data_IF_161173606634
#
_entry.id   IF_161173606634
#
_cell.length_a   1.000
_cell.length_b   1.000
_cell.length_c   1.000
_cell.angle_alpha   90.00
_cell.angle_beta   90.00
_cell.angle_gamma   90.00
#
_symmetry.space_group_name_H-M   'P 1'
#
loop_
_entity.id
_entity.type
_entity.pdbx_description
1 polymer ?
#
# COMPACT_ATOMS: atom_id res chain seq x y z
N UNK A 1 -1.39 -5.57 -33.77
CA UNK A 1 -1.25 -5.04 -32.40
C UNK A 1 0.05 -4.31 -32.72
N UNK A 2 -0.28 -2.56 -32.59
CA UNK A 2 0.97 -1.94 -32.81
C UNK A 2 2.16 -2.46 -31.72
N UNK A 3 2.79 -2.67 -31.90
CA UNK A 3 4.28 -2.55 -30.96
C UNK A 3 4.66 -1.43 -30.89
N UNK A 4 4.91 -1.53 -29.62
CA UNK A 4 5.16 0.16 -29.12
C UNK A 4 6.33 0.82 -29.52
N UNK A 5 6.07 1.95 -29.88
CA UNK A 5 7.75 2.76 -30.53
C UNK A 5 8.66 2.82 -29.39
N UNK A 6 10.35 3.21 -29.58
CA UNK A 6 11.12 2.83 -28.51
C UNK A 6 10.88 3.97 -27.49
N UNK A 7 10.56 3.17 -26.18
CA UNK A 7 10.42 3.77 -25.05
C UNK A 7 10.66 4.55 -24.68
N UNK A 8 11.33 5.69 -25.03
CA UNK A 8 12.76 6.39 -24.84
C UNK A 8 12.46 8.04 -24.07
N UNK A 9 11.19 8.16 -23.76
CA UNK A 9 10.90 9.26 -23.44
C UNK A 9 9.46 9.28 -22.49
N UNK A 10 9.22 8.85 -21.01
CA UNK A 10 8.12 8.78 -20.49
C UNK A 10 8.19 10.09 -19.52
N UNK A 11 6.89 10.59 -19.45
CA UNK A 11 7.11 11.38 -18.05
C UNK A 11 7.21 11.22 -16.93
N UNK A 12 7.77 11.56 -16.20
CA UNK A 12 7.97 10.95 -14.61
C UNK A 12 7.09 10.47 -13.89
N UNK A 13 5.16 10.33 -14.51
CA UNK A 13 4.63 10.12 -13.73
C UNK A 13 3.61 8.91 -15.04
N UNK A 14 4.49 8.57 -15.65
CA UNK A 14 3.67 7.67 -16.89
C UNK A 14 3.04 6.25 -16.01
N UNK A 15 2.39 5.77 -16.50
CA UNK A 15 2.06 4.65 -16.15
C UNK A 15 1.09 3.63 -17.32
N UNK A 16 1.61 2.23 -17.62
CA UNK A 16 1.58 1.29 -18.95
C UNK A 16 0.18 0.72 -18.60
N UNK A 17 -0.51 0.97 -19.49
CA UNK A 17 -1.67 -0.39 -19.93
C UNK A 17 -1.26 -1.22 -20.93
N UNK A 18 -0.86 -2.59 -20.67
CA UNK A 18 -0.32 -3.60 -21.57
C UNK A 18 -1.55 -5.11 -21.64
N UNK A 19 -1.54 -5.52 -22.90
CA UNK A 19 -2.84 -7.22 -23.30
C UNK A 19 -1.40 -7.48 -23.44
N UNK A 20 -0.04 -7.56 -23.81
CA UNK A 20 1.10 -8.38 -24.35
C UNK A 20 2.01 -8.35 -23.24
N UNK A 21 2.54 -10.21 -23.13
CA UNK A 21 3.96 -10.26 -22.13
C UNK A 21 4.70 -9.31 -22.69
N UNK A 22 5.17 -9.26 -23.81
CA UNK A 22 6.60 -8.55 -23.92
C UNK A 22 6.41 -7.51 -24.20
N UNK A 23 5.49 -6.25 -24.11
CA UNK A 23 5.30 -4.86 -23.45
C UNK A 23 5.41 -5.35 -22.02
N UNK A 24 4.50 -6.17 -21.22
CA UNK A 24 5.13 -6.07 -19.61
C UNK A 24 6.75 -6.21 -19.92
N UNK A 25 6.87 -6.88 -20.12
CA UNK A 25 8.39 -7.32 -19.88
C UNK A 25 9.16 -5.80 -20.10
N UNK A 26 8.57 -5.00 -21.02
CA UNK A 26 9.55 -4.00 -21.73
C UNK A 26 9.18 -2.70 -21.11
N UNK A 27 7.82 -2.71 -20.02
CA UNK A 27 7.80 -2.05 -19.13
C UNK A 27 8.38 -1.93 -18.07
N UNK A 28 8.57 -3.25 -17.58
CA UNK A 28 9.10 -3.21 -16.63
C UNK A 28 11.11 -3.39 -16.34
N UNK A 29 11.38 -3.39 -17.53
CA UNK A 29 12.76 -3.11 -18.07
C UNK A 29 13.32 -1.51 -17.70
N UNK A 30 12.57 -1.06 -18.35
CA UNK A 30 12.30 0.78 -17.65
C UNK A 30 11.53 1.23 -16.53
N UNK A 31 11.41 0.18 -15.91
CA UNK A 31 11.11 0.44 -15.09
C UNK A 31 10.05 1.17 -14.16
N UNK A 32 8.93 1.07 -15.18
CA UNK A 32 7.61 1.37 -15.04
C UNK A 32 6.43 0.59 -14.29
N UNK A 33 5.60 1.37 -13.86
CA UNK A 33 4.57 1.16 -13.10
C UNK A 33 3.41 0.28 -14.23
N UNK A 34 3.03 -1.17 -14.34
CA UNK A 34 2.60 -1.40 -15.55
C UNK A 34 1.52 -2.70 -14.99
N UNK A 35 -0.47 -2.51 -15.55
CA UNK A 35 -1.41 -2.66 -15.19
C UNK A 35 -1.28 -3.69 -16.61
N UNK A 36 -1.94 -4.96 -16.44
CA UNK A 36 -1.94 -6.06 -17.68
C UNK A 36 -3.64 -5.58 -17.84
N UNK A 37 -3.75 -5.96 -19.30
CA UNK A 37 -5.33 -6.12 -19.26
C UNK A 37 -5.55 -7.54 -20.39
N UNK A 38 -6.36 -8.16 -19.53
CA UNK A 38 -6.51 -9.51 -20.34
C UNK A 38 -7.89 -9.18 -20.89
N UNK A 39 -8.39 -9.88 -22.25
CA UNK A 39 -9.59 -10.04 -22.90
C UNK A 39 -9.41 -10.99 -23.98
N UNK A 40 -11.23 -10.82 -24.46
CA UNK A 40 -11.22 -12.15 -25.47
C UNK A 40 -10.36 -12.30 -26.33
N UNK A 41 -9.28 -11.14 -27.16
CA UNK A 41 -8.05 -11.47 -27.97
C UNK A 41 -6.98 -11.81 -27.86
N UNK A 42 -6.94 -12.07 -26.78
CA UNK A 42 -5.20 -11.90 -26.03
C UNK A 42 -5.19 -13.10 -24.72
N UNK A 43 -5.92 -14.46 -24.94
CA UNK A 43 -6.30 -15.47 -23.76
C UNK A 43 -4.98 -16.34 -24.20
N UNK A 44 -4.54 -16.15 -25.15
CA UNK A 44 -2.77 -16.57 -24.93
C UNK A 44 -1.65 -15.85 -24.63
N UNK A 45 -1.56 -15.01 -23.85
CA UNK A 45 -1.05 -14.34 -22.74
C UNK A 45 -1.17 -14.64 -21.77
N UNK A 46 -0.40 -14.78 -21.25
CA UNK A 46 0.20 -15.50 -19.67
C UNK A 46 -0.03 -14.42 -18.68
N UNK A 47 0.12 -12.89 -18.87
CA UNK A 47 -0.08 -11.56 -18.37
C UNK A 47 0.27 -11.71 -16.87
N UNK A 48 1.28 -12.69 -16.14
CA UNK A 48 1.70 -12.91 -15.02
C UNK A 48 2.92 -11.96 -15.25
N UNK A 49 3.25 -11.03 -15.87
CA UNK A 49 4.39 -9.94 -15.34
C UNK A 49 4.31 -8.82 -14.49
N UNK A 50 2.89 -8.71 -13.94
CA UNK A 50 2.76 -7.71 -13.10
C UNK A 50 1.62 -8.39 -11.99
N UNK A 51 1.64 -7.78 -11.06
CA UNK A 51 0.79 -8.15 -9.89
C UNK A 51 -0.81 -7.57 -10.24
N UNK A 52 -0.95 -6.86 -11.07
CA UNK A 52 -2.10 -5.64 -11.91
C UNK A 52 -2.62 -6.66 -12.65
N UNK A 53 -3.98 -7.29 -12.77
CA UNK A 53 -4.42 -7.54 -13.61
C UNK A 53 -6.23 -7.15 -13.93
N UNK A 54 -6.24 -6.31 -14.74
CA UNK A 54 -7.84 -5.78 -15.34
C UNK A 54 -8.72 -7.05 -16.53
N UNK A 55 -9.86 -6.88 -16.28
CA UNK A 55 -10.28 -7.68 -17.21
C UNK A 55 -11.16 -6.90 -18.28
N UNK A 56 -11.73 -5.51 -17.81
CA UNK A 56 -12.13 -4.46 -18.24
C UNK A 56 -11.63 -3.10 -17.91
N UNK A 57 -12.07 -1.88 -18.42
CA UNK A 57 -12.14 -0.90 -18.13
C UNK A 57 -12.61 0.02 -17.06
N UNK A 58 -13.71 -0.84 -16.32
CA UNK A 58 -14.75 0.06 -15.94
C UNK A 58 -14.22 0.24 -14.42
N UNK A 59 -13.14 -0.71 -13.90
CA UNK A 59 -11.91 -1.02 -12.60
C UNK A 59 -10.95 0.43 -12.50
N UNK A 60 -10.70 0.93 -13.96
CA UNK A 60 -9.70 1.86 -13.82
C UNK A 60 -10.33 3.21 -13.17
N UNK A 61 -10.38 3.58 -11.41
CA UNK A 61 -10.53 4.58 -11.35
C UNK A 61 -9.23 5.10 -11.09
N UNK A 62 -9.16 6.77 -10.17
CA UNK A 62 -8.04 7.35 -10.16
C UNK A 62 -7.15 6.68 -9.09
N UNK A 63 -8.28 6.40 -8.22
CA UNK A 63 -7.59 6.03 -6.87
C UNK A 63 -7.03 4.29 -7.40
N UNK A 64 -7.24 3.81 -8.19
CA UNK A 64 -6.74 2.20 -8.62
C UNK A 64 -5.19 2.73 -9.21
N UNK A 65 -5.50 3.80 -10.19
CA UNK A 65 -4.13 4.17 -10.50
C UNK A 65 -3.42 4.75 -9.83
N UNK A 66 -3.85 5.86 -8.88
CA UNK A 66 -2.72 6.45 -7.87
C UNK A 66 -2.14 4.99 -6.75
N UNK A 67 -3.22 4.26 -6.86
CA UNK A 67 -2.25 2.74 -5.98
C UNK A 67 -1.39 2.26 -6.70
N UNK A 68 -1.42 1.59 -7.84
CA UNK A 68 -0.60 1.23 -8.89
C UNK A 68 0.79 2.05 -9.32
N UNK A 69 1.01 3.12 -8.94
CA UNK A 69 2.27 4.12 -8.77
C UNK A 69 2.54 4.37 -7.61
N UNK A 70 1.77 4.40 -6.57
CA UNK A 70 2.48 4.48 -5.16
C UNK A 70 3.22 3.38 -4.80
N UNK A 71 2.22 1.92 -5.50
CA UNK A 71 2.87 0.73 -4.96
C UNK A 71 4.48 0.66 -5.56
N UNK A 72 4.24 0.89 -7.41
CA UNK A 72 5.89 0.64 -8.37
C UNK A 72 6.83 1.32 -7.39
N UNK A 73 6.63 2.66 -6.95
CA UNK A 73 7.61 3.44 -6.35
C UNK A 73 7.71 3.40 -4.73
N UNK A 74 7.52 2.55 -4.19
CA UNK A 74 7.30 2.26 -2.68
C UNK A 74 6.89 4.07 -2.07
N UNK A 75 5.98 4.64 -2.51
CA UNK A 75 5.08 5.99 -1.77
C UNK A 75 3.94 5.43 -1.16
N UNK A 76 3.82 6.47 -0.37
CA UNK A 76 2.79 6.36 0.29
C UNK A 76 1.34 6.49 0.02
N UNK A 77 0.23 5.91 0.17
CA UNK A 77 -0.96 5.79 -0.78
C UNK A 77 -1.58 6.56 0.85
N UNK A 78 -2.26 7.97 -0.24
CA UNK A 78 -2.96 8.94 0.20
C UNK A 78 -4.37 8.43 0.22
N UNK A 79 -4.89 8.12 1.12
CA UNK A 79 -6.15 7.26 1.51
C UNK A 79 -7.54 8.05 1.24
N UNK A 80 -7.75 9.06 1.80
CA UNK A 80 -8.60 9.96 1.75
C UNK A 80 -8.12 11.62 2.03
N UNK A 81 -8.86 12.70 1.81
CA UNK A 81 -8.27 14.17 2.32
C UNK A 81 -9.38 14.69 2.90
N UNK A 82 -9.21 14.95 4.12
CA UNK A 82 -10.79 16.19 4.89
C UNK A 82 -10.44 17.10 4.99
N UNK A 83 -11.28 17.97 5.20
CA UNK A 83 -10.94 19.84 5.34
C UNK A 83 -9.99 19.75 6.18
N UNK A 84 -9.94 18.81 7.31
CA UNK A 84 -8.81 19.19 8.45
C UNK A 84 -7.34 18.19 8.32
N UNK A 85 -7.87 17.22 8.00
CA UNK A 85 -6.81 16.27 7.45
C UNK A 85 -6.41 15.39 6.18
N UNK A 86 -5.39 14.65 6.22
CA UNK A 86 -4.74 13.85 5.70
C UNK A 86 -4.59 12.64 5.82
N UNK A 87 -5.50 11.26 5.63
CA UNK A 87 -5.46 10.05 5.51
C UNK A 87 -4.40 8.87 4.78
N UNK A 88 -3.35 8.85 5.40
CA UNK A 88 -2.44 8.29 4.42
C UNK A 88 -1.33 6.46 5.14
N UNK A 89 -0.99 5.89 4.09
CA UNK A 89 -0.23 4.95 4.61
C UNK A 89 0.78 5.38 5.77
N UNK A 90 1.67 4.79 6.51
CA UNK A 90 2.48 5.08 7.13
C UNK A 90 3.85 5.11 6.58
N UNK A 91 5.03 5.78 6.99
CA UNK A 91 6.28 5.48 6.82
C UNK A 91 7.57 5.16 7.91
N UNK A 92 8.32 4.87 8.02
CA UNK A 92 9.28 4.59 8.51
C UNK A 92 9.93 6.47 9.44
N UNK A 93 9.48 7.03 8.61
CA UNK A 93 9.59 8.46 9.00
C UNK A 93 8.82 8.67 10.37
N UNK A 94 7.83 7.95 10.62
CA UNK A 94 6.64 8.38 11.38
C UNK A 94 6.88 7.65 13.42
N UNK A 95 7.91 6.44 13.05
CA UNK A 95 8.55 5.51 14.12
C UNK A 95 8.78 5.98 15.48
N UNK A 96 9.21 7.86 15.64
CA UNK A 96 9.15 8.47 16.64
C UNK A 96 7.97 8.39 17.36
N UNK A 97 7.04 9.20 17.17
CA UNK A 97 5.79 9.80 16.66
C UNK A 97 4.83 8.40 17.45
N UNK A 98 4.95 7.29 16.43
CA UNK A 98 4.26 6.07 16.77
C UNK A 98 4.85 5.36 18.33
N UNK A 99 6.29 5.30 18.35
CA UNK A 99 6.66 5.38 20.00
C UNK A 99 6.48 6.02 20.89
N UNK A 100 6.22 7.46 20.87
CA UNK A 100 5.29 8.79 21.92
C UNK A 100 3.99 8.10 21.92
N UNK A 101 3.41 8.10 20.74
CA UNK A 101 1.76 7.40 20.85
C UNK A 101 1.96 5.59 21.60
N UNK A 102 2.57 5.23 21.82
CA UNK A 102 2.89 4.03 22.46
C UNK A 102 2.83 4.24 24.15
N UNK A 103 3.94 5.08 24.07
CA UNK A 103 4.64 5.12 25.84
C UNK A 103 2.98 5.98 26.19
N UNK A 104 2.12 6.90 25.46
CA UNK A 104 1.34 7.82 26.34
C UNK A 104 -0.05 6.61 26.31
N UNK A 105 -0.05 5.97 25.36
CA UNK A 105 -1.13 4.63 25.64
C UNK A 105 -0.69 3.60 26.57
N UNK A 106 -0.11 3.25 26.90
CA UNK A 106 0.38 2.01 27.60
C UNK A 106 -0.19 1.68 28.55
N UNK A 107 -0.73 2.07 28.95
CA UNK A 107 -1.88 1.83 30.04
C UNK A 107 -3.53 1.03 28.89
N UNK A 108 -3.29 1.47 27.93
CA UNK A 108 -4.67 1.23 27.12
C UNK A 108 -3.82 0.29 25.53
N UNK A 109 -3.95 -0.90 25.62
CA UNK A 109 -2.87 -1.65 24.87
C UNK A 109 -3.72 -1.62 23.42
N UNK A 110 -5.26 -1.53 23.52
CA UNK A 110 -6.24 -1.31 22.32
C UNK A 110 -5.43 0.28 21.37
N UNK A 111 -5.09 0.76 21.88
CA UNK A 111 -4.35 1.75 21.28
C UNK A 111 -2.83 2.20 20.73
N UNK A 112 -2.16 1.50 21.33
CA UNK A 112 -0.95 0.94 20.62
C UNK A 112 -0.65 0.37 19.79
N UNK A 113 0.26 0.69 18.39
CA UNK A 113 0.21 0.23 16.89
C UNK A 113 1.60 -0.72 16.83
N UNK A 114 2.49 -0.80 18.49
CA UNK A 114 3.57 -1.99 18.51
C UNK A 114 2.88 -3.00 19.13
N UNK A 115 2.97 -4.54 18.96
CA UNK A 115 2.63 -5.56 19.80
C UNK A 115 3.58 -5.34 21.60
N UNK A 116 2.84 -5.75 22.09
CA UNK A 116 3.92 -5.69 23.63
C UNK A 116 5.08 -6.60 23.34
N UNK A 117 5.48 -7.50 22.87
CA UNK A 117 7.09 -7.60 22.76
C UNK A 117 7.70 -6.78 22.16
N UNK A 118 7.73 -5.75 21.23
CA UNK A 118 8.52 -4.66 20.75
C UNK A 118 8.77 -4.26 21.65
N UNK A 119 10.24 -4.19 22.41
CA UNK A 119 10.53 -3.45 23.52
C UNK A 119 11.36 -2.16 23.37
N UNK A 120 12.65 -3.10 21.94
CA UNK A 120 13.36 -1.62 21.46
C UNK A 120 12.83 -1.07 20.28
N UNK A 121 14.02 -0.17 20.13
CA UNK A 121 13.67 0.65 18.69
C UNK A 121 14.02 -0.01 17.54
N UNK A 122 15.05 -0.91 17.44
CA UNK A 122 15.17 -1.84 16.68
C UNK A 122 14.14 -2.63 16.29
N UNK A 123 13.53 -3.14 16.93
CA UNK A 123 12.25 -4.51 17.07
C UNK A 123 11.27 -3.28 16.22
N UNK A 124 11.10 -2.20 16.74
CA UNK A 124 9.99 -1.40 16.13
C UNK A 124 9.97 -0.58 14.79
N UNK A 125 11.48 -0.59 14.23
CA UNK A 125 12.00 -0.21 13.14
C UNK A 125 11.49 -1.25 12.17
N UNK A 126 11.64 -2.85 12.81
CA UNK A 126 11.79 -3.97 11.65
C UNK A 126 10.06 -4.25 11.89
N UNK A 127 9.58 -3.85 12.83
CA UNK A 127 7.99 -4.38 12.67
C UNK A 127 7.28 -3.37 11.93
N UNK A 128 7.64 -1.96 11.96
CA UNK A 128 6.91 -0.79 11.24
C UNK A 128 7.18 -1.35 9.61
N UNK A 129 8.85 -1.58 9.31
CA UNK A 129 9.02 -1.78 7.82
C UNK A 129 8.40 -3.25 7.62
N UNK A 130 8.25 -3.91 8.48
CA UNK A 130 7.17 -5.34 7.59
C UNK A 130 6.01 -4.93 7.90
N UNK A 131 5.33 -4.18 8.57
CA UNK A 131 3.96 -3.60 8.31
C UNK A 131 3.85 -3.15 7.23
N UNK A 132 4.44 -2.12 6.74
CA UNK A 132 4.37 -1.11 5.02
C UNK A 132 4.55 -1.85 3.85
N UNK A 133 5.47 -3.40 3.95
CA UNK A 133 5.60 -4.01 3.17
C UNK A 133 4.63 -5.26 3.09
N UNK A 134 4.43 -5.55 3.71
CA UNK A 134 3.44 -6.46 3.48
C UNK A 134 1.39 -6.48 3.89
N UNK A 135 1.31 -5.36 5.02
CA UNK A 135 0.07 -4.89 5.15
C UNK A 135 -0.48 -4.21 4.48
N UNK A 136 0.13 -3.03 3.91
CA UNK A 136 -0.55 -2.49 2.77
C UNK A 136 -0.54 -3.24 1.39
N UNK A 137 0.49 -3.61 0.63
CA UNK A 137 0.63 -4.74 -0.29
C UNK A 137 -0.39 -5.50 -0.37
N UNK A 138 -1.05 -6.53 0.32
CA UNK A 138 -1.47 -7.94 0.73
C UNK A 138 -2.82 -7.66 0.61
N UNK A 139 -3.10 -6.74 1.86
CA UNK A 139 -4.20 -6.99 2.17
C UNK A 139 -5.27 -5.51 1.66
N UNK A 140 -4.70 -4.48 1.16
CA UNK A 140 -4.89 -3.34 1.00
C UNK A 140 -5.70 -2.48 2.00
N UNK A 141 -5.85 -2.80 3.16
CA UNK A 141 -6.09 -2.22 4.66
C UNK A 141 -4.99 -2.27 5.42
N UNK A 142 -5.34 -1.50 6.35
CA UNK A 142 -4.99 -1.13 7.51
C UNK A 142 -4.68 -0.11 8.34
N UNK A 143 -3.81 0.08 9.59
CA UNK A 143 -3.82 1.27 10.03
C UNK A 143 -2.57 2.22 9.75
N UNK A 144 -3.37 3.82 9.40
CA UNK A 144 -3.10 4.69 8.63
C UNK A 144 -2.64 6.02 9.32
N UNK A 145 -1.71 6.79 9.17
CA UNK A 145 -1.60 7.84 9.85
C UNK A 145 -2.30 8.98 9.63
N UNK A 146 -2.53 9.65 10.91
CA UNK A 146 -3.66 11.14 10.43
C UNK A 146 -2.84 11.63 10.71
N UNK A 147 -2.35 13.16 9.83
CA UNK A 147 -1.86 14.18 9.34
C UNK A 147 -2.67 15.53 9.31
N UNK A 148 -2.19 16.52 9.99
CA UNK A 148 -2.88 17.86 9.90
C UNK A 148 -3.03 18.64 7.69
N UNK A 149 -3.69 18.51 7.70
CA UNK A 149 -3.56 18.93 5.97
C UNK A 149 -3.15 20.41 5.82
N UNK A 150 -2.97 21.28 6.80
CA UNK A 150 -2.03 22.58 6.75
C UNK A 150 -0.68 22.75 6.66
N UNK A 151 -0.40 21.66 7.71
CA UNK A 151 1.25 21.91 7.95
C UNK A 151 1.78 20.36 7.75
N UNK A 152 1.04 19.07 7.61
CA UNK A 152 1.48 17.82 7.52
C UNK A 152 1.99 17.13 8.84
N UNK A 153 1.59 17.64 10.02
CA UNK A 153 1.83 17.39 11.71
C UNK A 153 1.14 16.23 11.31
N UNK A 154 1.92 14.99 11.95
CA UNK A 154 1.28 13.45 12.24
C UNK A 154 0.51 14.07 13.70
N UNK A 155 -0.80 13.50 13.60
CA UNK A 155 -1.99 13.56 14.84
C UNK A 155 -2.24 12.38 15.65
N UNK A 156 -1.85 11.02 14.69
CA UNK A 156 -2.03 9.94 15.61
C UNK A 156 -2.57 9.09 13.96
N UNK A 157 -3.01 8.01 14.94
CA UNK A 157 -3.17 6.39 13.64
C UNK A 157 -4.96 6.43 13.57
N UNK A 158 -5.48 5.71 12.62
CA UNK A 158 -6.84 5.16 12.50
C UNK A 158 -6.24 3.98 11.65
N UNK A 159 -7.73 2.87 11.47
CA UNK A 159 -7.51 1.93 10.80
C UNK A 159 -9.06 0.75 11.34
N UNK A 160 -8.28 -0.30 10.21
CA UNK A 160 -8.86 -1.61 10.37
C UNK A 160 -7.30 -2.38 10.71
N UNK A 161 -7.65 -3.59 11.82
CA UNK A 161 -6.84 -4.56 11.90
C UNK A 161 -7.26 -5.85 12.00
N UNK A 162 -7.05 -6.93 11.56
CA UNK A 162 -7.96 -8.09 11.49
C UNK A 162 -7.96 -8.32 13.01
N UNK A 163 -9.27 -9.03 13.03
CA UNK A 163 -10.12 -9.42 14.32
C UNK A 163 -8.56 -10.68 14.93
N UNK A 164 -8.52 -10.42 15.30
CA UNK A 164 -7.27 -11.80 16.62
C UNK A 164 -8.36 -12.60 17.15
N UNK A 165 -9.47 -13.58 16.66
CA UNK A 165 -10.41 -14.10 17.79
C UNK A 165 -9.22 -14.68 19.21
N UNK A 166 -9.00 -14.03 20.07
CA UNK A 166 -8.43 -14.62 20.86
C UNK A 166 -9.96 -15.89 21.47
N UNK A 167 -9.74 -17.18 21.18
CA UNK A 167 -10.25 -18.59 21.40
C UNK A 167 -9.69 -18.41 22.94
N UNK A 168 -10.57 -18.05 24.36
CA UNK A 168 -10.53 -18.14 25.09
C UNK A 168 -10.58 -19.59 25.54
N UNK A 169 -10.27 -20.41 25.61
CA UNK A 169 -10.60 -21.99 26.11
C UNK A 169 -11.58 -22.12 27.41
N UNK A 170 -11.88 -21.03 27.48
CA UNK A 170 -12.92 -20.85 28.55
C UNK A 170 -14.47 -20.95 28.67
N UNK A 171 -14.80 -21.64 27.29
CA UNK A 171 -16.24 -21.85 27.19
C UNK A 171 -16.41 -23.59 27.20
N UNK A 172 -15.82 -24.08 28.18
CA UNK A 172 -15.96 -25.80 27.58
C UNK A 172 -16.25 -26.26 29.01
N UNK A 173 -17.19 -26.33 30.26
CA UNK A 173 -17.60 -26.91 31.50
C UNK A 173 -19.17 -26.59 30.97
#
# INVERSE_FOLDING_TARGET
>A
SKEFPALTNFPDFSLILCDLDKNIELAKKNSLPVIAFSHKNNRQESLMGTPWLILDTDGLSPFFLNEVYCRHYKKPLTITTTNRCIIRELTTRQLPELLQLQEENKNNPSGCFFPQNCTTYAEAEEFLQNYIKNQYAFYGYGIYGIFNKENETFLGIAGFSPFENVITSDTLN
#
